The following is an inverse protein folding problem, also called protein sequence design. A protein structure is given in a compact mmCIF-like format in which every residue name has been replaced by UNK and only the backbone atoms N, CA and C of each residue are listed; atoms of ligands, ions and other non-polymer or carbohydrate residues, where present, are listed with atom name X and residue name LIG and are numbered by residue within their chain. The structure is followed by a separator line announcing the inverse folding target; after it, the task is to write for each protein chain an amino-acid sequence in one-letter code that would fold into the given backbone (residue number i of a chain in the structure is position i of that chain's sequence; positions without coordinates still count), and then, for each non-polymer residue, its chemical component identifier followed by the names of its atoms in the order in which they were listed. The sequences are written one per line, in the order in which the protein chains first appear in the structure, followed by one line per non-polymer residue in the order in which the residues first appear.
data_IF_583579589638
#
_entry.id   IF_583579589638
#
_cell.length_a   1.000
_cell.length_b   1.000
_cell.length_c   1.000
_cell.angle_alpha   90.00
_cell.angle_beta   90.00
_cell.angle_gamma   90.00
#
_symmetry.space_group_name_H-M   'P 1'
#
loop_
_entity.id
_entity.type
_entity.pdbx_description
1 polymer ?
#
# COMPACT_ATOMS: atom_id res chain seq x y z
N UNK A 1 33.82 -6.99 23.15
CA UNK A 1 31.93 -7.35 23.85
C UNK A 1 31.03 -7.06 22.39
N UNK A 2 30.90 -8.05 21.56
CA UNK A 2 29.99 -7.76 20.27
C UNK A 2 28.74 -8.58 20.37
N UNK A 3 28.45 -8.41 21.21
CA UNK A 3 27.25 -8.94 22.34
C UNK A 3 26.17 -9.39 21.44
N UNK A 4 25.93 -8.50 20.31
CA UNK A 4 24.43 -8.99 19.39
C UNK A 4 24.86 -8.83 18.19
N UNK A 5 25.59 -9.07 17.38
CA UNK A 5 26.07 -9.58 16.19
C UNK A 5 24.91 -9.88 15.32
N UNK A 6 24.41 -8.87 14.59
CA UNK A 6 23.24 -8.73 13.49
C UNK A 6 22.52 -9.95 12.63
N UNK A 7 22.87 -11.16 13.42
CA UNK A 7 22.71 -12.31 13.37
C UNK A 7 21.42 -12.49 13.93
N UNK A 8 21.70 -11.95 15.35
CA UNK A 8 20.42 -12.42 16.80
C UNK A 8 19.32 -11.76 16.02
N UNK A 9 19.23 -10.33 15.88
CA UNK A 9 18.28 -9.30 15.70
C UNK A 9 17.61 -9.83 14.40
N UNK A 10 18.21 -10.79 13.67
CA UNK A 10 17.69 -11.38 12.37
C UNK A 10 16.46 -12.18 12.73
N UNK A 11 17.26 -13.64 13.79
CA UNK A 11 16.48 -15.04 14.25
C UNK A 11 14.94 -13.75 15.02
N UNK A 12 15.29 -12.96 15.65
CA UNK A 12 14.22 -12.14 16.53
C UNK A 12 12.87 -11.95 15.70
N UNK A 13 13.25 -11.39 14.45
CA UNK A 13 12.33 -10.67 13.79
C UNK A 13 11.91 -12.11 13.15
N UNK A 14 12.24 -13.06 13.03
CA UNK A 14 11.69 -14.06 12.15
C UNK A 14 10.66 -14.53 12.85
N UNK A 15 10.90 -14.99 14.46
CA UNK A 15 10.02 -15.03 15.36
C UNK A 15 8.73 -14.36 15.71
N UNK A 16 8.81 -12.77 15.51
CA UNK A 16 8.06 -12.42 15.64
C UNK A 16 7.09 -12.06 14.60
N UNK A 17 7.59 -12.36 13.32
CA UNK A 17 7.16 -12.27 11.98
C UNK A 17 5.84 -14.27 11.71
N UNK A 18 6.58 -14.91 12.88
CA UNK A 18 6.04 -16.43 13.10
C UNK A 18 4.81 -16.28 13.33
N UNK A 19 4.92 -15.69 15.06
CA UNK A 19 3.78 -15.24 15.87
C UNK A 19 2.76 -14.52 15.40
N UNK A 20 3.14 -13.34 15.28
CA UNK A 20 1.88 -12.32 14.85
C UNK A 20 1.80 -12.21 13.08
N UNK A 21 2.33 -13.47 11.62
CA UNK A 21 2.07 -13.61 10.97
C UNK A 21 2.51 -12.37 9.88
N UNK A 22 2.93 -12.55 8.25
CA UNK A 22 3.41 -12.15 7.37
C UNK A 22 2.15 -11.10 7.09
N UNK A 23 0.98 -10.85 7.40
CA UNK A 23 -0.30 -10.20 7.00
C UNK A 23 -0.38 -9.17 8.33
N UNK A 24 -0.29 -9.19 9.43
CA UNK A 24 -0.36 -8.28 10.65
C UNK A 24 0.58 -7.11 10.51
N UNK A 25 2.00 -7.21 10.34
CA UNK A 25 3.44 -6.52 10.49
C UNK A 25 2.70 -5.32 9.02
N UNK A 26 2.76 -5.76 7.90
CA UNK A 26 2.52 -4.54 7.42
C UNK A 26 1.39 -3.83 7.43
N UNK A 27 0.12 -4.38 7.63
CA UNK A 27 -0.66 -3.61 8.02
C UNK A 27 -0.49 -2.69 9.37
N UNK A 28 -0.30 -3.12 10.28
CA UNK A 28 0.42 -1.81 11.97
C UNK A 28 1.50 -1.37 11.38
N UNK A 29 2.22 -1.97 11.02
CA UNK A 29 3.42 -1.14 10.15
C UNK A 29 2.80 0.47 9.40
N UNK A 30 2.06 0.16 8.60
CA UNK A 30 1.26 0.78 7.55
C UNK A 30 0.58 2.53 8.31
N UNK A 31 -0.07 1.70 9.84
CA UNK A 31 -0.64 2.68 10.21
C UNK A 31 0.38 3.47 11.19
N UNK A 32 1.39 2.93 11.53
CA UNK A 32 2.52 3.34 12.74
C UNK A 32 3.21 4.35 11.49
N UNK A 33 3.62 4.03 10.67
CA UNK A 33 4.49 4.70 9.59
C UNK A 33 3.90 6.08 9.69
N UNK A 34 2.56 5.99 8.89
CA UNK A 34 1.43 7.32 8.86
C UNK A 34 1.28 7.89 9.59
N UNK A 35 0.96 7.86 10.64
CA UNK A 35 1.67 8.60 11.91
C UNK A 35 2.38 9.39 12.45
N UNK A 36 4.02 8.37 12.13
CA UNK A 36 5.49 8.54 12.32
C UNK A 36 5.76 10.46 10.96
N UNK A 37 4.79 9.50 10.01
CA UNK A 37 5.46 10.35 8.76
C UNK A 37 4.38 11.96 8.91
N UNK A 38 3.38 11.84 9.56
CA UNK A 38 2.69 13.14 9.95
C UNK A 38 3.11 14.04 10.70
N UNK A 39 3.71 12.98 11.56
CA UNK A 39 4.83 13.87 12.72
C UNK A 39 6.04 14.53 12.49
N UNK A 40 6.57 13.98 11.36
CA UNK A 40 7.66 14.46 10.98
C UNK A 40 7.41 15.38 10.00
N UNK A 41 6.36 15.38 9.24
CA UNK A 41 6.03 16.81 8.10
C UNK A 41 5.56 17.79 9.25
N UNK A 42 4.78 17.40 9.80
CA UNK A 42 4.54 19.16 11.11
C UNK A 42 5.86 19.09 11.26
N UNK A 43 6.69 18.27 11.95
CA UNK A 43 7.98 19.35 13.00
C UNK A 43 8.63 19.60 11.65
N UNK A 44 8.70 19.33 10.42
CA UNK A 44 9.75 19.55 9.38
C UNK A 44 9.07 21.28 8.92
N UNK A 45 9.93 21.97 8.97
CA UNK A 45 9.76 23.43 8.81
C UNK A 45 9.21 23.99 7.30
N UNK A 46 8.54 24.56 6.81
CA UNK A 46 8.28 24.89 5.57
C UNK A 46 9.28 25.52 4.40
N UNK A 47 9.78 24.34 3.94
CA UNK A 47 11.07 24.78 3.14
C UNK A 47 11.72 23.22 2.85
N UNK A 48 12.08 22.23 4.12
CA UNK A 48 12.43 20.93 3.53
C UNK A 48 11.16 20.05 2.89
N UNK A 49 10.46 20.33 1.65
CA UNK A 49 9.63 19.44 0.91
C UNK A 49 10.58 18.56 0.24
N UNK A 50 11.45 18.03 0.37
CA UNK A 50 11.87 16.94 -0.64
C UNK A 50 12.44 15.67 0.39
N UNK A 51 10.99 14.83 0.11
CA UNK A 51 10.83 13.37 -0.30
C UNK A 51 10.29 12.79 -0.27
N UNK A 52 9.47 12.02 -1.42
CA UNK A 52 9.33 11.16 -2.23
C UNK A 52 7.95 10.09 -0.79
N UNK A 53 7.74 9.87 -1.16
CA UNK A 53 6.93 8.21 -1.14
C UNK A 53 5.10 8.40 -1.31
N UNK A 54 4.63 8.89 -2.60
CA UNK A 54 3.13 9.02 -3.23
C UNK A 54 3.58 7.15 -3.66
N UNK A 55 3.61 6.34 -3.58
CA UNK A 55 3.55 4.75 -4.05
C UNK A 55 2.32 4.56 -3.23
N UNK A 56 1.33 4.40 -4.59
CA UNK A 56 0.25 3.93 -3.78
C UNK A 56 0.27 2.39 -3.27
N UNK A 57 -0.16 1.99 -2.20
CA UNK A 57 -0.15 0.19 -1.90
C UNK A 57 0.15 -0.44 -3.13
N UNK A 58 0.50 -1.54 -3.13
CA UNK A 58 0.31 -2.44 -4.36
C UNK A 58 -0.84 -3.15 -3.88
N UNK A 59 -1.81 -2.83 -4.42
CA UNK A 59 -3.27 -3.76 -4.80
C UNK A 59 -2.81 -5.33 -4.80
N UNK A 60 -2.76 -5.69 -3.64
CA UNK A 60 -2.92 -7.36 -3.57
C UNK A 60 -4.28 -7.69 -3.85
N UNK A 61 -4.47 -7.52 -5.20
CA UNK A 61 -5.85 -7.93 -6.31
C UNK A 61 -6.08 -9.92 -6.35
N UNK A 62 -6.00 -10.32 -5.23
CA UNK A 62 -6.34 -12.05 -4.90
C UNK A 62 -7.84 -11.67 -5.24
N UNK A 63 -8.34 -11.48 -5.97
CA UNK A 63 -10.18 -12.24 -6.46
C UNK A 63 -9.89 -13.59 -7.40
N UNK A 64 -10.42 -14.65 -7.44
CA UNK A 64 -10.47 -15.59 -8.35
C UNK A 64 -11.95 -15.44 -8.46
N UNK A 65 -11.95 -15.41 -10.06
CA UNK A 65 -13.54 -16.05 -10.46
C UNK A 65 -14.29 -14.75 -10.44
N UNK A 66 -14.16 -13.56 -11.50
CA UNK A 66 -15.34 -12.90 -12.09
C UNK A 66 -15.42 -13.21 -13.45
N UNK A 67 -16.29 -13.56 -14.36
CA UNK A 67 -16.53 -13.34 -16.37
C UNK A 67 -16.80 -11.84 -16.81
N UNK A 68 -15.65 -11.41 -17.20
CA UNK A 68 -16.28 -9.96 -17.85
C UNK A 68 -17.04 -10.36 -18.95
N UNK A 69 -18.74 -10.27 -18.82
CA UNK A 69 -19.59 -10.74 -19.76
C UNK A 69 -20.52 -8.70 -19.85
N UNK A 70 -19.02 -8.34 -20.75
CA UNK A 70 -20.26 -6.98 -21.35
C UNK A 70 -20.47 -7.29 -22.52
N UNK A 71 -22.13 -7.12 -22.11
CA UNK A 71 -22.91 -6.77 -23.16
C UNK A 71 -23.77 -5.26 -23.15
N UNK A 72 -24.09 -4.87 -23.41
CA UNK A 72 -25.19 -3.68 -23.75
C UNK A 72 -24.66 -2.49 -22.93
N UNK A 73 -24.61 -1.30 -23.96
CA UNK A 73 -24.95 -0.77 -24.19
C UNK A 73 -24.24 1.01 -24.92
N UNK A 74 -23.73 0.73 -26.38
CA UNK A 74 -23.27 1.58 -27.25
C UNK A 74 -24.20 1.87 -27.73
N UNK A 75 -24.91 3.21 -26.75
CA UNK A 75 -26.06 4.15 -28.05
C UNK A 75 -25.03 5.45 -28.64
N UNK A 76 -24.32 5.28 -29.66
CA UNK A 76 -24.18 6.73 -30.16
C UNK A 76 -25.80 7.49 -30.63
N UNK A 77 -25.92 8.63 -30.28
CA UNK A 77 -26.93 9.52 -31.15
C UNK A 77 -27.20 9.55 -32.05
N UNK A 78 -28.01 9.17 -32.90
CA UNK A 78 -29.03 9.78 -33.81
C UNK A 78 -28.43 10.75 -34.57
N UNK A 79 -28.46 11.07 -36.04
CA UNK A 79 -28.23 11.58 -36.97
C UNK A 79 -28.41 11.09 -38.56
N UNK A 80 -29.63 10.68 -38.58
CA UNK A 80 -29.92 10.10 -40.04
C UNK A 80 -31.44 10.40 -40.47
N UNK A 81 -31.74 10.71 -40.76
CA UNK A 81 -33.12 10.51 -42.14
C UNK A 81 -34.21 12.19 -41.39
N UNK A 82 -34.25 12.95 -42.65
CA UNK A 82 -35.42 12.91 -43.33
C UNK A 82 -36.76 12.87 -43.06
N UNK A 83 -37.71 14.15 -42.72
CA UNK A 83 -38.55 14.13 -43.44
C UNK A 83 -38.50 15.50 -43.02
#
# INVERSE_FOLDING_TARGET
MGSFSFWHWLIVLLVILIIFGAGKLPKVAGDLASGIKNFRKGMAEPGDDKDKTDAPPPVINQQPGQPTGSATSSAPADKTAQH
#
